data_IF_324879746686
#
_entry.id   IF_324879746686
#
_cell.length_a   1.000
_cell.length_b   1.000
_cell.length_c   1.000
_cell.angle_alpha   90.00
_cell.angle_beta   90.00
_cell.angle_gamma   90.00
#
_symmetry.space_group_name_H-M   'P 1'
#
loop_
_entity.id
_entity.type
_entity.pdbx_description
1 polymer ?
#
# COMPACT_ATOMS: atom_id res chain seq x y z
N UNK A 1 -2.27 17.68 -20.13
CA UNK A 1 -3.20 17.72 -21.23
C UNK A 1 -3.01 16.01 -21.10
N UNK A 2 -4.08 15.07 -20.75
CA UNK A 2 -4.21 13.71 -21.00
C UNK A 2 -3.97 13.23 -21.86
N UNK A 3 -2.98 12.86 -23.11
CA UNK A 3 -2.82 12.25 -24.72
C UNK A 3 -2.98 11.69 -25.13
N UNK A 4 -3.17 10.54 -23.83
CA UNK A 4 -3.10 8.68 -24.24
C UNK A 4 -4.32 7.95 -23.61
N UNK A 5 -5.27 7.82 -24.89
CA UNK A 5 -6.47 7.39 -24.42
C UNK A 5 -6.77 5.82 -25.24
N UNK A 6 -5.60 5.13 -26.09
CA UNK A 6 -5.82 3.83 -26.72
C UNK A 6 -4.31 3.00 -26.33
N UNK A 7 -4.50 1.97 -25.91
CA UNK A 7 -3.27 1.16 -25.64
C UNK A 7 -2.08 1.20 -26.93
N UNK A 8 -2.14 1.80 -28.15
CA UNK A 8 -1.13 2.17 -29.38
C UNK A 8 -0.82 3.25 -29.42
N UNK A 9 -1.15 4.12 -28.26
CA UNK A 9 -0.64 5.55 -28.17
C UNK A 9 0.51 5.65 -27.64
N UNK A 10 0.42 4.77 -26.34
CA UNK A 10 1.22 3.97 -25.26
C UNK A 10 2.38 3.28 -25.40
N UNK A 11 2.64 2.57 -26.51
CA UNK A 11 3.61 2.03 -27.37
C UNK A 11 4.41 2.83 -28.51
N UNK A 12 3.67 3.60 -28.82
CA UNK A 12 4.36 4.62 -29.92
C UNK A 12 5.05 5.54 -29.51
N UNK A 13 4.51 6.51 -27.37
CA UNK A 13 5.35 6.78 -26.93
C UNK A 13 6.57 6.60 -26.73
N UNK A 14 6.79 5.39 -25.64
CA UNK A 14 7.65 4.65 -25.68
C UNK A 14 8.79 4.27 -26.32
N UNK A 15 8.12 3.47 -27.66
CA UNK A 15 9.02 3.85 -28.98
C UNK A 15 9.59 4.77 -29.22
N UNK A 16 8.97 6.60 -29.51
CA UNK A 16 9.59 7.50 -29.68
C UNK A 16 10.80 7.40 -28.36
N UNK A 17 10.08 7.68 -27.51
CA UNK A 17 11.31 7.89 -26.24
C UNK A 17 12.83 6.81 -27.04
N UNK A 18 12.14 5.62 -27.04
CA UNK A 18 13.84 4.61 -26.89
C UNK A 18 14.39 4.98 -28.22
N UNK A 19 13.71 5.45 -29.56
CA UNK A 19 14.70 6.16 -30.41
C UNK A 19 15.08 7.49 -30.32
N UNK A 20 14.78 7.77 -29.13
CA UNK A 20 15.63 9.50 -29.24
C UNK A 20 15.07 10.86 -29.51
N UNK A 21 13.62 10.28 -30.39
CA UNK A 21 12.57 11.21 -31.00
C UNK A 21 11.77 12.12 -29.64
N UNK A 22 11.90 11.83 -28.87
CA UNK A 22 11.19 12.21 -27.48
C UNK A 22 12.09 11.92 -26.19
N UNK A 23 12.49 13.30 -26.08
CA UNK A 23 14.21 13.66 -25.07
C UNK A 23 13.51 13.23 -23.58
N UNK A 24 12.01 13.96 -23.51
CA UNK A 24 11.46 14.17 -22.11
C UNK A 24 10.13 13.20 -21.78
N UNK A 25 10.01 12.18 -20.99
CA UNK A 25 8.78 11.14 -20.78
C UNK A 25 8.39 11.26 -19.00
N UNK A 26 7.01 11.85 -19.00
CA UNK A 26 6.32 12.13 -17.85
C UNK A 26 5.30 11.03 -17.47
N UNK A 27 5.52 10.26 -16.49
CA UNK A 27 4.20 9.59 -16.14
C UNK A 27 4.28 8.88 -14.64
N UNK A 28 3.45 8.30 -14.44
CA UNK A 28 3.18 7.49 -13.43
C UNK A 28 4.33 6.21 -12.54
N UNK A 29 4.19 5.44 -11.71
CA UNK A 29 4.72 4.42 -11.49
C UNK A 29 5.20 2.87 -12.48
N UNK A 30 4.14 3.29 -14.11
CA UNK A 30 4.19 2.36 -14.98
C UNK A 30 5.29 2.25 -15.91
N UNK A 31 5.94 3.42 -15.79
CA UNK A 31 7.25 4.49 -16.68
C UNK A 31 8.65 3.09 -16.52
N UNK A 32 8.77 3.10 -15.28
CA UNK A 32 9.70 2.22 -14.87
C UNK A 32 9.56 1.00 -14.91
N UNK A 33 8.66 0.14 -14.83
CA UNK A 33 8.50 -1.84 -15.00
C UNK A 33 8.54 -2.08 -16.79
N UNK A 34 9.86 -2.99 -16.40
CA UNK A 34 10.30 -3.67 -17.95
C UNK A 34 10.65 -3.25 -18.81
N UNK A 35 10.74 -2.04 -18.95
CA UNK A 35 11.53 -1.39 -20.32
C UNK A 35 12.76 -0.62 -19.63
N UNK A 36 13.91 -0.72 -20.80
CA UNK A 36 15.14 -0.54 -20.40
C UNK A 36 15.10 0.34 -21.97
N UNK A 37 15.97 1.78 -20.98
CA UNK A 37 16.02 3.19 -21.70
C UNK A 37 17.80 3.11 -21.91
N UNK A 38 18.47 2.61 -22.58
CA UNK A 38 19.90 3.11 -22.58
C UNK A 38 20.32 4.53 -22.83
N UNK A 39 19.30 5.16 -23.32
CA UNK A 39 19.98 6.51 -23.77
C UNK A 39 19.29 7.71 -22.42
N UNK A 40 18.75 6.91 -21.32
CA UNK A 40 18.37 7.90 -20.03
C UNK A 40 19.31 8.11 -19.32
N UNK A 41 19.71 9.26 -19.40
CA UNK A 41 20.97 10.07 -18.37
C UNK A 41 20.92 10.38 -17.17
N UNK A 42 19.07 11.26 -16.80
CA UNK A 42 18.25 11.71 -16.11
C UNK A 42 17.36 11.08 -15.28
N UNK A 43 17.08 10.46 -14.50
CA UNK A 43 15.66 10.47 -13.94
C UNK A 43 15.19 11.21 -12.70
N UNK A 44 14.25 11.75 -12.51
CA UNK A 44 13.08 12.74 -11.48
C UNK A 44 12.28 11.69 -10.98
N UNK A 45 12.49 11.85 -9.83
CA UNK A 45 11.17 11.34 -8.81
C UNK A 45 10.56 12.35 -8.65
N UNK A 46 9.59 12.69 -8.92
CA UNK A 46 9.14 14.39 -8.39
C UNK A 46 8.15 14.17 -7.39
N UNK A 47 8.15 14.60 -5.94
CA UNK A 47 7.38 14.61 -4.76
C UNK A 47 7.25 13.39 -4.00
N UNK A 48 8.36 12.91 -3.36
CA UNK A 48 8.62 11.48 -2.77
C UNK A 48 7.66 11.43 -1.25
N UNK A 49 7.07 12.86 -1.01
CA UNK A 49 6.32 12.93 -0.01
C UNK A 49 4.87 12.74 -0.23
N UNK A 50 4.27 12.32 -1.46
CA UNK A 50 3.26 12.21 -2.09
C UNK A 50 3.14 10.54 -1.65
N UNK A 51 4.03 9.83 -2.14
CA UNK A 51 3.89 8.14 -1.35
C UNK A 51 4.32 8.31 -0.19
N UNK A 52 5.41 8.51 0.69
CA UNK A 52 5.86 9.03 2.01
C UNK A 52 5.12 8.82 2.79
N UNK A 53 4.10 10.03 3.01
CA UNK A 53 3.43 10.40 3.65
C UNK A 53 1.54 10.05 3.35
N UNK A 54 1.71 8.92 2.67
CA UNK A 54 0.25 7.97 2.59
C UNK A 54 0.25 7.69 4.00
N UNK A 55 -1.48 7.30 4.13
CA UNK A 55 -1.54 6.38 6.03
C UNK A 55 -1.58 5.08 5.11
N UNK A 56 -0.95 4.78 4.95
CA UNK A 56 -0.62 3.55 4.43
C UNK A 56 0.40 2.82 5.26
N UNK A 57 0.40 1.92 5.85
CA UNK A 57 1.76 0.90 6.40
C UNK A 57 3.22 0.40 5.96
N UNK A 58 2.60 0.45 4.54
CA UNK A 58 3.48 0.17 3.53
C UNK A 58 4.23 1.40 3.01
N UNK A 59 3.54 2.83 3.04
CA UNK A 59 4.12 3.96 2.43
C UNK A 59 5.03 4.40 2.26
N UNK A 60 6.49 3.88 3.41
CA UNK A 60 8.10 4.24 3.49
C UNK A 60 8.36 2.94 2.54
N UNK A 61 7.79 1.71 2.80
CA UNK A 61 8.42 0.67 1.80
C UNK A 61 8.50 0.58 0.44
N UNK A 62 7.11 1.06 0.01
CA UNK A 62 7.08 1.77 -2.10
C UNK A 62 7.36 2.78 -2.14
N UNK A 63 7.82 3.19 -1.03
CA UNK A 63 8.70 5.06 -1.87
C UNK A 63 10.17 4.44 -1.76
N UNK A 64 10.77 3.68 -0.85
CA UNK A 64 11.51 3.12 -1.03
C UNK A 64 12.12 2.50 -2.71
N UNK A 65 10.96 1.36 -2.76
CA UNK A 65 11.08 0.80 -3.76
C UNK A 65 10.90 1.23 -5.07
N UNK A 66 10.07 2.15 -5.28
CA UNK A 66 10.11 3.23 -6.17
C UNK A 66 11.22 4.18 -6.62
N UNK A 67 12.07 4.86 -5.21
CA UNK A 67 13.22 5.44 -5.76
C UNK A 67 14.66 4.43 -6.29
N UNK A 68 14.50 3.48 -5.39
CA UNK A 68 15.72 2.23 -5.72
C UNK A 68 15.25 1.51 -7.52
N UNK A 69 13.98 1.64 -7.49
CA UNK A 69 13.74 1.07 -9.55
C UNK A 69 14.71 2.16 -9.96
N UNK A 70 13.83 2.99 -9.71
CA UNK A 70 13.98 4.40 -10.76
C UNK A 70 15.88 4.60 -10.80
N UNK A 71 16.30 4.25 -9.76
CA UNK A 71 17.86 4.74 -9.93
C UNK A 71 18.56 3.60 -10.51
N UNK A 72 17.87 2.49 -10.34
CA UNK A 72 18.35 1.15 -11.16
C UNK A 72 18.55 1.02 -12.13
N UNK A 73 17.46 1.99 -12.86
CA UNK A 73 17.48 1.97 -14.46
C UNK A 73 18.02 3.18 -14.89
N UNK A 74 18.77 3.97 -14.37
CA UNK A 74 19.30 5.35 -14.81
C UNK A 74 21.21 4.89 -15.14
N UNK A 75 21.57 3.57 -14.39
CA UNK A 75 22.96 3.40 -14.18
C UNK A 75 23.41 2.06 -15.29
N UNK A 76 22.67 1.67 -16.22
CA UNK A 76 22.82 0.84 -17.51
C UNK A 76 23.93 1.49 -18.63
N UNK A 77 23.51 2.56 -18.58
CA UNK A 77 24.18 2.90 -20.02
C UNK A 77 25.78 2.70 -19.99
N UNK A 78 25.88 1.48 -20.98
CA UNK A 78 27.55 0.68 -21.39
C UNK A 78 28.15 2.07 -21.67
N UNK A 79 27.94 3.12 -22.21
CA UNK A 79 28.94 4.37 -22.79
C UNK A 79 29.11 5.07 -21.53
N UNK A 80 30.64 4.72 -20.83
CA UNK A 80 30.96 5.54 -19.81
C UNK A 80 31.58 6.93 -20.36
N UNK A 81 30.37 7.97 -20.98
CA UNK A 81 30.90 9.23 -21.65
C UNK A 81 30.36 10.41 -20.56
N UNK A 82 29.00 9.13 -19.62
CA UNK A 82 28.43 10.48 -19.10
C UNK A 82 27.44 9.50 -17.64
N UNK A 83 28.07 9.87 -16.24
CA UNK A 83 27.49 9.34 -15.36
C UNK A 83 25.50 9.54 -15.54
N UNK A 84 24.96 8.51 -15.24
CA UNK A 84 23.49 8.83 -14.85
C UNK A 84 23.35 9.66 -13.75
N UNK A 85 22.26 10.22 -14.17
CA UNK A 85 21.93 11.12 -12.18
C UNK A 85 20.40 10.36 -12.49
N UNK A 86 19.89 10.75 -11.06
CA UNK A 86 18.60 10.17 -9.92
C UNK A 86 18.75 11.13 -9.17
N UNK A 87 17.39 12.60 -9.14
CA UNK A 87 17.33 13.35 -8.82
C UNK A 87 15.87 13.10 -8.05
N UNK A 88 15.86 13.38 -6.62
CA UNK A 88 14.69 12.99 -5.75
C UNK A 88 14.18 14.20 -5.10
N UNK A 89 13.13 14.47 -5.77
CA UNK A 89 12.35 16.00 -4.97
C UNK A 89 11.74 15.41 -3.76
N UNK A 90 11.64 16.46 -2.45
CA UNK A 90 11.09 15.77 -1.83
C UNK A 90 11.30 16.98 -0.43
N UNK A 91 10.35 17.13 0.49
CA UNK A 91 10.21 17.87 1.76
C UNK A 91 11.19 17.35 2.52
N UNK A 92 11.15 16.40 2.75
CA UNK A 92 11.68 15.72 4.04
C UNK A 92 13.00 14.58 3.56
N UNK A 93 14.30 15.66 3.23
CA UNK A 93 15.41 14.94 2.68
C UNK A 93 15.83 14.17 3.86
N UNK A 94 15.81 14.61 5.14
CA UNK A 94 16.49 13.40 6.25
C UNK A 94 15.61 12.44 6.61
N UNK A 95 14.16 11.96 5.71
CA UNK A 95 13.46 10.81 6.55
C UNK A 95 14.88 10.03 6.18
N UNK A 96 14.42 9.29 7.15
CA UNK A 96 15.17 7.69 6.89
C UNK A 96 15.20 6.81 5.67
N UNK A 97 13.99 6.72 5.01
CA UNK A 97 13.48 6.04 3.94
C UNK A 97 13.91 6.66 2.56
N UNK A 98 13.92 7.80 2.34
CA UNK A 98 14.71 9.09 1.33
C UNK A 98 16.06 8.44 1.66
N UNK A 99 17.12 8.60 2.64
CA UNK A 99 18.47 8.61 2.86
C UNK A 99 18.72 7.29 2.25
N UNK A 100 18.26 5.95 2.83
CA UNK A 100 18.63 4.74 2.37
C UNK A 100 18.22 4.68 0.94
N UNK A 101 17.48 4.53 0.60
CA UNK A 101 16.94 4.58 -0.99
C UNK A 101 18.00 5.36 -2.19
N UNK A 102 18.63 6.87 -1.62
CA UNK A 102 19.53 7.50 -2.13
C UNK A 102 20.69 6.93 -2.12
N UNK A 103 21.26 6.17 -1.08
CA UNK A 103 22.09 5.41 -0.84
C UNK A 103 22.24 4.00 -0.96
N UNK A 104 20.90 3.42 -1.95
CA UNK A 104 20.94 1.73 -2.09
C UNK A 104 21.20 1.31 -0.92
N UNK A 105 21.12 1.38 0.31
CA UNK A 105 21.02 1.22 1.55
C UNK A 105 20.01 0.74 2.19
N UNK A 106 19.68 -1.09 1.17
CA UNK A 106 18.64 -2.02 1.38
C UNK A 106 18.52 -2.41 2.63
N UNK A 107 19.62 -3.03 3.08
CA UNK A 107 19.68 -3.98 4.78
C UNK A 107 19.60 -3.06 5.74
N UNK A 108 19.75 -1.69 6.27
CA UNK A 108 19.35 -0.74 6.80
C UNK A 108 17.74 -0.12 6.84
N UNK A 109 17.88 0.34 5.41
CA UNK A 109 16.29 0.39 5.55
C UNK A 109 14.95 -0.93 6.04
N UNK A 110 15.54 -2.16 5.83
CA UNK A 110 14.96 -3.63 6.06
C UNK A 110 14.85 -3.65 7.78
N UNK A 111 16.00 -3.27 7.82
CA UNK A 111 16.72 -3.26 9.60
C UNK A 111 15.82 -2.44 10.39
N UNK A 112 15.53 -0.98 10.26
CA UNK A 112 14.68 -0.29 10.48
C UNK A 112 13.42 -0.62 10.29
N UNK A 113 12.53 -0.77 9.48
CA UNK A 113 11.27 -1.03 8.97
C UNK A 113 10.44 -2.06 9.70
N UNK A 114 11.37 -3.48 10.00
CA UNK A 114 10.94 -4.08 10.64
C UNK A 114 10.72 -4.09 11.95
N UNK A 115 11.71 -3.32 12.38
CA UNK A 115 11.93 -2.98 14.24
C UNK A 115 10.49 -2.27 14.30
N UNK A 116 9.91 -1.28 13.53
CA UNK A 116 9.01 -0.33 13.64
C UNK A 116 7.69 -1.15 13.35
N UNK A 117 7.72 -2.17 12.24
CA UNK A 117 6.68 -3.12 12.69
C UNK A 117 6.62 -4.21 13.77
N UNK A 118 7.22 -4.38 13.37
CA UNK A 118 7.51 -5.61 14.96
C UNK A 118 7.05 -4.92 16.60
N UNK A 119 7.51 -3.88 16.68
CA UNK A 119 6.52 -2.92 17.56
C UNK A 119 5.08 -2.78 17.72
N UNK A 120 4.62 -2.26 16.53
CA UNK A 120 2.96 -2.42 15.75
C UNK A 120 2.51 -3.61 15.69
N UNK A 121 3.02 -4.76 16.23
CA UNK A 121 2.22 -5.85 15.43
C UNK A 121 2.03 -5.67 14.15
N UNK A 122 2.57 -4.90 13.01
CA UNK A 122 2.16 -5.31 11.65
C UNK A 122 2.95 -6.29 10.58
N UNK A 123 1.82 -6.43 9.65
CA UNK A 123 2.67 -7.37 8.69
C UNK A 123 4.48 -6.71 8.32
N UNK A 124 4.79 -8.08 8.14
CA UNK A 124 5.05 -9.57 7.98
C UNK A 124 5.08 -10.17 9.43
N UNK A 125 5.41 -9.26 10.42
CA UNK A 125 5.63 -9.87 11.91
C UNK A 125 4.19 -10.37 12.50
N UNK A 126 3.07 -9.30 12.11
CA UNK A 126 1.98 -9.69 12.63
C UNK A 126 1.00 -9.86 11.52
N UNK A 127 -0.15 -10.34 11.80
CA UNK A 127 -1.40 -10.75 10.52
C UNK A 127 -2.49 -9.66 10.79
N UNK A 128 -2.85 -9.57 9.94
CA UNK A 128 -4.15 -7.75 9.39
C UNK A 128 -5.16 -8.51 8.97
N UNK A 129 -5.95 -8.24 9.40
CA UNK A 129 -7.47 -8.49 8.36
C UNK A 129 -8.27 -7.03 8.07
N UNK A 130 -8.86 -6.57 7.18
CA UNK A 130 -9.25 -5.15 6.37
C UNK A 130 -11.10 -5.78 6.23
N UNK A 131 -11.59 -4.67 7.32
CA UNK A 131 -12.93 -5.10 6.60
C UNK A 131 -13.52 -3.84 6.40
N UNK A 132 -14.19 -3.73 5.11
CA UNK A 132 -14.60 -2.57 4.59
C UNK A 132 -16.34 -2.51 4.77
N UNK A 133 -16.97 -1.51 5.02
CA UNK A 133 -18.25 -1.84 5.18
C UNK A 133 -18.90 -0.25 3.94
N UNK A 134 -19.55 -0.33 3.18
CA UNK A 134 -19.58 0.83 1.90
C UNK A 134 -20.71 0.58 1.59
N UNK A 135 -21.38 1.83 1.54
CA UNK A 135 -22.95 2.23 0.99
C UNK A 135 -22.99 3.71 0.56
N UNK A 136 -23.93 3.99 -0.57
CA UNK A 136 -24.24 4.98 -1.26
C UNK A 136 -24.57 6.13 0.31
N UNK A 137 -25.34 6.12 0.68
CA UNK A 137 -25.65 6.53 2.19
C UNK A 137 -24.45 6.33 3.34
N UNK A 138 -23.93 7.54 4.08
CA UNK A 138 -22.54 7.65 4.95
C UNK A 138 -22.78 7.04 5.81
N UNK A 139 -24.46 7.60 6.31
CA UNK A 139 -24.76 6.62 7.92
C UNK A 139 -25.01 5.72 7.73
N UNK A 140 -25.61 5.08 6.32
CA UNK A 140 -25.74 3.30 6.90
C UNK A 140 -24.26 2.41 6.86
N UNK A 141 -23.19 3.51 6.11
CA UNK A 141 -22.07 2.72 6.18
C UNK A 141 -21.87 2.83 7.03
N UNK A 142 -21.41 3.62 8.07
CA UNK A 142 -21.14 4.02 9.22
C UNK A 142 -21.62 3.02 10.20
N UNK A 143 -23.42 3.16 10.08
CA UNK A 143 -24.04 2.05 11.28
C UNK A 143 -23.37 0.55 11.18
N UNK A 144 -23.39 0.10 9.71
CA UNK A 144 -23.41 -0.83 9.33
C UNK A 144 -21.60 -1.52 9.74
N UNK A 145 -20.95 -0.36 9.69
CA UNK A 145 -19.37 -1.04 10.24
C UNK A 145 -19.29 -0.61 11.89
N UNK A 146 -20.15 0.09 12.46
CA UNK A 146 -20.78 0.01 14.38
C UNK A 146 -20.84 -1.24 14.57
N UNK A 147 -21.78 -1.48 13.76
CA UNK A 147 -22.37 -3.09 14.27
C UNK A 147 -21.71 -4.14 13.75
N UNK A 148 -21.11 -4.52 13.02
CA UNK A 148 -20.44 -5.10 12.91
C UNK A 148 -18.84 -5.43 13.89
N UNK A 149 -18.83 -3.90 14.13
CA UNK A 149 -17.41 -3.73 15.39
C UNK A 149 -17.78 -4.28 16.48
N UNK A 150 -19.16 -4.21 16.85
CA UNK A 150 -19.76 -4.75 18.28
C UNK A 150 -19.82 -6.48 18.27
N UNK A 151 -20.26 -7.09 16.82
CA UNK A 151 -20.74 -8.69 16.80
C UNK A 151 -18.89 -9.15 16.63
N UNK A 152 -17.99 -8.39 16.00
CA UNK A 152 -16.68 -8.50 16.07
C UNK A 152 -15.49 -8.29 18.02
N UNK A 153 -16.08 -7.86 18.23
CA UNK A 153 -16.01 -7.33 19.73
C UNK A 153 -16.20 -8.62 20.89
N UNK A 154 -17.54 -8.86 20.52
CA UNK A 154 -18.08 -10.21 21.13
C UNK A 154 -17.52 -11.35 21.10
N UNK A 155 -16.90 -11.73 19.21
CA UNK A 155 -16.80 -12.72 19.41
C UNK A 155 -14.94 -12.86 19.86
N UNK A 156 -14.82 -12.02 19.71
CA UNK A 156 -13.22 -11.52 20.34
C UNK A 156 -12.92 -11.80 21.92
N UNK A 157 -14.07 -11.73 22.33
CA UNK A 157 -14.01 -11.67 24.06
C UNK A 157 -14.46 -13.34 24.17
N UNK A 158 -15.24 -14.06 23.37
CA UNK A 158 -15.78 -15.21 23.39
C UNK A 158 -14.96 -16.34 23.67
N UNK A 159 -13.93 -15.97 22.04
CA UNK A 159 -12.69 -17.16 21.89
C UNK A 159 -11.57 -17.02 22.56
N UNK A 160 -11.33 -15.44 23.45
CA UNK A 160 -9.89 -15.27 24.76
C UNK A 160 -10.77 -15.59 25.71
N UNK A 161 -11.87 -16.21 26.34
CA UNK A 161 -12.40 -17.08 27.37
C UNK A 161 -12.38 -18.40 27.19
N UNK A 162 -12.00 -18.92 26.30
CA UNK A 162 -12.19 -20.26 25.91
C UNK A 162 -10.29 -20.78 26.56
N UNK A 163 -10.56 -22.22 27.05
CA UNK A 163 -9.46 -22.47 27.60
C UNK A 163 -8.65 -23.37 26.50
N UNK A 164 -8.66 -23.22 25.31
CA UNK A 164 -8.05 -23.52 23.85
C UNK A 164 -8.34 -22.04 23.29
N UNK A 165 -8.30 -21.39 23.80
CA UNK A 165 -8.40 -19.70 23.34
C UNK A 165 -7.61 -19.32 22.24
N UNK A 166 -7.48 -18.11 21.45
CA UNK A 166 -6.86 -17.40 20.82
C UNK A 166 -5.99 -16.27 21.59
N UNK A 167 -5.38 -16.08 21.55
CA UNK A 167 -4.73 -14.34 21.73
C UNK A 167 -5.99 -13.63 21.15
N UNK A 168 -5.86 -12.61 22.30
CA UNK A 168 -6.88 -11.29 21.89
C UNK A 168 -6.75 -10.66 20.31
N UNK A 169 -7.27 -10.99 19.45
CA UNK A 169 -7.20 -9.98 18.13
C UNK A 169 -7.40 -8.32 18.90
N UNK A 170 -6.56 -7.59 18.13
CA UNK A 170 -6.17 -5.99 18.44
C UNK A 170 -7.08 -5.64 17.24
N UNK A 171 -8.36 -4.74 17.71
CA UNK A 171 -9.73 -4.36 16.64
C UNK A 171 -9.11 -2.49 16.97
N UNK A 172 -9.26 -1.99 15.63
CA UNK A 172 -9.40 -0.77 15.63
C UNK A 172 -10.57 -0.03 14.45
N UNK A 173 -11.32 0.94 14.61
CA UNK A 173 -12.18 1.37 13.95
C UNK A 173 -13.60 1.27 14.69
N UNK A 174 -14.69 1.18 14.12
CA UNK A 174 -15.26 1.43 12.83
C UNK A 174 -14.53 2.86 12.60
N UNK A 175 -13.98 3.33 11.32
CA UNK A 175 -13.24 4.67 10.86
C UNK A 175 -13.33 4.70 9.10
N UNK A 176 -14.02 6.08 9.03
CA UNK A 176 -13.23 6.10 7.41
C UNK A 176 -12.33 5.68 6.97
N UNK A 177 -12.60 4.95 5.69
CA UNK A 177 -11.53 4.68 5.23
C UNK A 177 -10.33 5.82 4.36
N UNK A 178 -9.20 5.56 3.83
CA UNK A 178 -8.39 7.12 3.68
C UNK A 178 -9.01 7.47 2.26
N UNK A 179 -9.29 7.16 1.53
CA UNK A 179 -10.42 7.29 0.51
C UNK A 179 -12.02 6.91 0.83
N UNK A 180 -12.29 7.94 1.41
CA UNK A 180 -13.80 8.07 2.14
C UNK A 180 -14.88 7.88 0.80
N UNK A 181 -14.47 8.17 -0.39
CA UNK A 181 -15.71 7.88 -1.08
C UNK A 181 -15.04 7.03 -2.52
N UNK A 182 -15.89 5.97 -3.31
CA UNK A 182 -15.56 5.70 -4.04
C UNK A 182 -16.33 5.29 -5.64
N UNK A 183 -16.56 5.57 -6.29
CA UNK A 183 -17.94 5.35 -7.65
C UNK A 183 -18.44 5.65 -6.27
N UNK A 184 -19.23 6.61 -6.34
CA UNK A 184 -20.32 6.74 -4.62
C UNK A 184 -20.47 6.36 -4.33
N UNK A 185 -20.04 5.21 -4.12
CA UNK A 185 -20.18 4.86 -2.37
C UNK A 185 -19.23 5.20 -1.09
N UNK A 186 -19.77 5.99 -0.10
CA UNK A 186 -19.07 5.75 0.97
C UNK A 186 -18.71 4.68 1.78
N UNK A 187 -17.43 4.67 2.39
CA UNK A 187 -16.74 3.56 2.92
C UNK A 187 -15.37 3.42 4.17
N UNK A 188 -16.40 2.81 5.42
CA UNK A 188 -15.88 2.51 6.17
C UNK A 188 -15.22 1.33 6.31
N UNK A 189 -14.34 1.61 7.16
CA UNK A 189 -13.36 0.44 7.58
C UNK A 189 -12.80 -0.04 9.02
N UNK A 190 -12.78 -1.61 9.41
CA UNK A 190 -12.20 -2.14 10.61
C UNK A 190 -11.17 -3.08 10.45
N UNK A 191 -10.48 -2.45 11.04
CA UNK A 191 -8.61 -2.88 11.21
C UNK A 191 -8.46 -4.27 12.09
N UNK A 192 -8.15 -5.51 11.64
CA UNK A 192 -7.76 -6.37 13.17
C UNK A 192 -6.72 -6.56 13.15
N UNK A 193 -5.66 -6.91 14.05
CA UNK A 193 -4.44 -7.22 13.92
C UNK A 193 -4.33 -8.39 15.44
N UNK A 194 -3.60 -9.37 14.62
CA UNK A 194 -3.24 -10.83 15.50
C UNK A 194 -1.82 -11.20 15.42
N UNK A 195 -1.44 -11.57 16.30
CA UNK A 195 0.10 -12.44 16.25
C UNK A 195 0.19 -13.17 15.54
N UNK A 196 -1.19 -14.13 14.96
CA UNK A 196 -1.29 -15.21 14.25
C UNK A 196 -2.47 -15.17 13.21
N UNK A 197 -2.22 -16.18 12.27
CA UNK A 197 -3.15 -16.46 11.20
C UNK A 197 -4.51 -16.94 11.52
N UNK A 198 -4.42 -17.87 13.07
CA UNK A 198 -5.26 -18.65 12.93
C UNK A 198 -6.27 -17.83 14.34
N UNK A 199 -5.80 -16.50 15.10
CA UNK A 199 -6.44 -16.02 15.90
C UNK A 199 -7.65 -14.97 15.00
N UNK A 200 -7.09 -14.47 13.70
CA UNK A 200 -8.28 -13.53 12.93
C UNK A 200 -9.09 -15.04 12.37
N UNK A 201 -8.75 -16.07 12.39
CA UNK A 201 -9.49 -16.93 11.26
C UNK A 201 -10.62 -17.15 12.00
N UNK A 202 -10.12 -17.61 13.33
CA UNK A 202 -11.00 -18.18 14.59
C UNK A 202 -12.40 -16.49 14.78
N UNK A 203 -12.09 -15.67 15.16
CA UNK A 203 -12.76 -14.36 15.22
C UNK A 203 -13.48 -14.36 13.51
N UNK A 204 -13.25 -14.18 12.61
CA UNK A 204 -13.91 -14.26 11.35
C UNK A 204 -14.94 -15.42 11.36
N UNK A 205 -14.01 -16.56 11.12
CA UNK A 205 -15.08 -18.00 10.99
C UNK A 205 -16.15 -17.75 12.03
N UNK A 206 -16.36 -17.07 12.79
CA UNK A 206 -17.49 -17.44 13.96
C UNK A 206 -18.40 -16.68 13.41
N UNK A 207 -18.14 -15.40 12.94
CA UNK A 207 -18.98 -14.42 12.43
C UNK A 207 -19.78 -14.72 11.45
N UNK A 208 -18.73 -15.00 10.57
CA UNK A 208 -18.98 -16.25 9.29
C UNK A 208 -20.11 -17.56 9.60
N UNK A 209 -19.94 -18.55 10.28
CA UNK A 209 -20.63 -19.54 10.81
C UNK A 209 -22.12 -18.73 11.52
N UNK A 210 -22.23 -18.19 11.99
CA UNK A 210 -23.45 -16.88 12.87
C UNK A 210 -23.99 -15.93 11.59
N UNK A 211 -23.38 -16.26 10.20
CA UNK A 211 -24.25 -15.68 9.18
C UNK A 211 -24.43 -14.16 8.99
N UNK A 212 -23.66 -13.35 10.28
CA UNK A 212 -23.13 -12.00 10.40
C UNK A 212 -22.21 -11.31 9.92
N UNK A 213 -21.02 -12.38 9.51
CA UNK A 213 -19.81 -11.39 8.50
C UNK A 213 -20.15 -11.99 6.62
N UNK A 214 -20.79 -11.65 5.92
CA UNK A 214 -20.51 -11.81 4.64
C UNK A 214 -19.82 -10.75 3.21
N UNK A 215 -18.58 -11.71 2.64
CA UNK A 215 -18.04 -10.91 1.73
C UNK A 215 -19.27 -10.91 0.34
N UNK A 216 -19.76 -9.54 0.36
CA UNK A 216 -20.73 -9.09 -0.74
C UNK A 216 -20.44 -7.88 -1.25
N UNK A 217 -21.64 -6.94 -1.96
CA UNK A 217 -21.60 -6.06 -2.51
C UNK A 217 -21.29 -4.88 -1.98
N UNK A 218 -21.08 -4.64 -0.43
CA UNK A 218 -21.41 -3.94 0.91
C UNK A 218 -20.22 -4.61 2.03
N UNK A 219 -20.07 -5.49 2.09
CA UNK A 219 -18.77 -5.89 3.04
C UNK A 219 -17.95 -6.52 2.39
N UNK A 220 -16.65 -5.95 2.12
CA UNK A 220 -15.32 -6.48 1.44
C UNK A 220 -14.51 -6.74 2.40
N UNK A 221 -13.88 -8.33 2.82
CA UNK A 221 -13.04 -8.64 3.94
C UNK A 221 -11.86 -9.18 3.31
N UNK A 222 -10.88 -8.05 3.53
CA UNK A 222 -9.27 -8.40 2.99
C UNK A 222 -8.73 -8.95 4.01
N UNK A 223 -8.31 -9.99 4.25
CA UNK A 223 -6.94 -10.77 4.91
C UNK A 223 -5.90 -10.46 4.37
N UNK A 224 -4.62 -10.38 5.05
CA UNK A 224 -3.61 -10.22 4.78
C UNK A 224 -3.29 -8.66 3.48
N UNK A 225 -4.27 -7.20 3.83
CA UNK A 225 -4.33 -6.07 2.95
C UNK A 225 -2.71 -6.37 2.56
N UNK A 226 -2.71 -5.87 1.37
CA UNK A 226 -1.44 -5.54 0.88
C UNK A 226 -0.87 -4.25 0.25
N UNK A 227 -2.46 -3.47 0.91
CA UNK A 227 -2.26 -1.85 0.81
C UNK A 227 -3.39 -1.33 1.86
N UNK A 228 -3.91 -0.32 2.10
CA UNK A 228 -5.23 0.72 3.10
C UNK A 228 -5.64 1.45 2.26
N UNK A 229 -5.21 1.53 0.90
CA UNK A 229 -6.05 2.64 -0.10
C UNK A 229 -6.95 1.98 -0.81
#
# INVERSE_FOLDING_TARGET
>A
ADTMRRSGDYLAALQRFGEGKTQVLLGTQMIAKGLDFPRVKLVGVISADTALHLPDFRAAERTFQLIAQVAGRAGRAEDGQFPSRVIVQTFTPEDHTIQSASQHDYQGFVERELAMRSRDGLPPIGRMARIVCRDPDNLKAKAHATELRAQLDEANALINALPQGSPAVRLRGPMPCPVSRVADFFRWQILMFAGDALSLQKVLGLLRQAGLLKSDARTAVDVDPVQLL
#
